data_IF_466210432416
#
_entry.id   IF_466210432416
#
_cell.length_a   1.000
_cell.length_b   1.000
_cell.length_c   1.000
_cell.angle_alpha   90.00
_cell.angle_beta   90.00
_cell.angle_gamma   90.00
#
_symmetry.space_group_name_H-M   'P 1'
#
loop_
_entity.id
_entity.type
_entity.pdbx_description
1 polymer ?
#
# COMPACT_ATOMS: atom_id res chain seq x y z
N UNK A 1 -29.14 32.37 16.42
CA UNK A 1 -29.17 31.25 16.81
C UNK A 1 -30.15 30.38 15.95
N UNK A 2 -30.26 29.46 15.12
CA UNK A 2 -30.97 28.46 15.04
C UNK A 2 -30.91 27.14 16.31
N UNK A 3 -32.12 27.40 16.39
CA UNK A 3 -32.63 26.67 17.65
C UNK A 3 -32.00 25.13 17.16
N UNK A 4 -31.21 24.49 18.09
CA UNK A 4 -30.88 22.95 18.33
C UNK A 4 -31.94 22.06 18.27
N UNK A 5 -31.45 21.64 17.02
CA UNK A 5 -33.18 20.30 17.11
C UNK A 5 -32.92 19.81 18.25
N UNK A 6 -34.23 19.37 18.89
CA UNK A 6 -34.36 18.93 20.27
C UNK A 6 -34.06 17.30 20.28
N UNK A 7 -33.01 16.91 20.56
CA UNK A 7 -32.95 15.40 20.72
C UNK A 7 -33.91 14.68 21.10
N UNK A 8 -34.45 13.42 20.90
CA UNK A 8 -34.93 12.76 21.26
C UNK A 8 -34.85 12.16 22.59
N UNK A 9 -35.40 12.15 23.55
CA UNK A 9 -34.90 11.87 24.94
C UNK A 9 -34.82 9.78 24.74
N UNK A 10 -35.72 9.32 23.99
CA UNK A 10 -35.18 8.01 23.55
C UNK A 10 -33.92 7.51 23.15
N UNK A 11 -33.84 8.75 21.78
CA UNK A 11 -32.14 8.05 21.38
C UNK A 11 -31.21 8.99 22.23
N UNK A 12 -30.93 9.40 23.47
CA UNK A 12 -30.34 10.07 23.62
C UNK A 12 -30.28 8.82 25.20
N UNK A 13 -31.30 8.58 25.87
CA UNK A 13 -31.34 7.35 26.53
C UNK A 13 -30.23 6.13 25.97
N UNK A 14 -30.39 5.35 24.52
CA UNK A 14 -29.80 4.32 23.83
C UNK A 14 -28.23 4.87 24.02
N UNK A 15 -28.00 6.10 23.17
CA UNK A 15 -26.63 6.19 23.14
C UNK A 15 -25.94 6.13 24.42
N UNK A 16 -26.33 6.89 25.39
CA UNK A 16 -25.95 6.92 26.86
C UNK A 16 -25.36 5.47 27.29
N UNK A 17 -26.65 4.48 27.13
CA UNK A 17 -26.47 3.10 27.38
C UNK A 17 -25.49 2.29 26.27
N UNK A 18 -25.33 2.80 25.42
CA UNK A 18 -23.93 2.10 24.21
C UNK A 18 -22.85 2.68 24.60
N UNK A 19 -22.64 4.16 25.21
CA UNK A 19 -21.66 4.48 25.60
C UNK A 19 -20.68 3.53 26.59
N UNK A 20 -22.03 3.16 27.53
CA UNK A 20 -21.48 2.09 28.88
C UNK A 20 -21.27 1.29 28.63
N UNK A 21 -22.20 0.16 27.72
CA UNK A 21 -21.64 -0.49 27.41
C UNK A 21 -20.63 -1.18 26.56
N UNK A 22 -19.86 -0.24 25.87
CA UNK A 22 -18.95 -0.37 24.91
C UNK A 22 -17.65 -0.26 26.25
N UNK A 23 -17.62 0.54 27.16
CA UNK A 23 -16.97 0.79 28.13
C UNK A 23 -16.44 -0.40 29.20
N UNK A 24 -17.19 -0.86 29.08
CA UNK A 24 -17.40 -2.59 30.07
C UNK A 24 -17.07 -3.41 29.11
N UNK A 25 -17.15 -3.52 27.86
CA UNK A 25 -16.97 -4.42 26.91
C UNK A 25 -15.40 -4.54 26.52
N UNK A 26 -14.62 -3.34 26.28
CA UNK A 26 -13.81 -2.65 25.71
C UNK A 26 -12.78 -2.40 27.29
N UNK A 27 -12.25 -2.85 28.51
CA UNK A 27 -11.60 -2.38 29.29
C UNK A 27 -9.98 -1.86 28.88
N UNK A 28 -9.58 -2.87 27.85
CA UNK A 28 -8.93 -2.60 27.43
C UNK A 28 -8.39 -1.04 26.66
N UNK A 29 -9.23 -0.67 25.59
CA UNK A 29 -9.13 0.56 25.16
C UNK A 29 -9.80 1.76 25.59
N UNK A 30 -10.82 1.11 26.56
CA UNK A 30 -10.67 2.04 28.02
C UNK A 30 -9.61 2.65 28.35
N UNK A 31 -8.71 1.76 29.00
CA UNK A 31 -7.65 2.30 29.70
C UNK A 31 -6.72 3.01 28.95
N UNK A 32 -6.41 2.43 27.73
CA UNK A 32 -5.78 2.99 26.49
C UNK A 32 -6.19 4.21 26.41
N UNK A 33 -7.64 5.07 26.15
CA UNK A 33 -8.21 6.10 25.69
C UNK A 33 -7.55 7.17 26.54
N UNK A 34 -6.69 7.36 27.85
CA UNK A 34 -6.05 8.35 28.74
C UNK A 34 -5.12 8.82 27.44
N UNK A 35 -4.75 7.94 26.72
CA UNK A 35 -3.37 9.05 26.30
C UNK A 35 -3.90 9.24 25.09
N UNK A 36 -4.98 9.88 24.49
CA UNK A 36 -5.88 10.18 23.34
C UNK A 36 -6.08 11.59 23.57
N UNK A 37 -6.44 11.68 24.60
CA UNK A 37 -7.00 13.04 25.30
C UNK A 37 -5.89 13.79 26.31
N UNK A 38 -4.61 13.39 25.91
CA UNK A 38 -3.75 13.99 26.55
C UNK A 38 -3.27 15.50 25.38
N UNK A 39 -2.45 16.41 26.14
CA UNK A 39 -2.20 18.20 25.53
C UNK A 39 -1.67 17.64 24.18
N UNK A 40 -0.80 16.29 24.16
CA UNK A 40 0.57 15.55 23.03
C UNK A 40 -0.33 15.34 22.32
N UNK A 41 -1.46 14.62 22.07
CA UNK A 41 -2.18 13.62 21.27
C UNK A 41 -3.47 14.18 20.64
N UNK A 42 -4.55 15.60 21.38
CA UNK A 42 -5.80 15.61 21.37
C UNK A 42 -5.54 16.43 19.73
N UNK A 43 -4.95 17.11 19.49
CA UNK A 43 -4.72 17.89 18.19
C UNK A 43 -5.06 16.79 17.14
N UNK A 44 -4.79 15.58 17.08
CA UNK A 44 -4.66 14.36 16.15
C UNK A 44 -5.79 13.72 16.61
N UNK A 45 -6.57 13.26 17.76
CA UNK A 45 -7.48 12.59 17.99
C UNK A 45 -8.68 13.10 17.73
N UNK A 46 -8.88 14.54 17.86
CA UNK A 46 -10.40 15.43 17.48
C UNK A 46 -11.27 15.13 16.19
N UNK A 47 -9.89 15.22 15.23
CA UNK A 47 -9.99 15.27 13.57
C UNK A 47 -10.52 13.77 13.24
N UNK A 48 -9.70 12.71 13.56
CA UNK A 48 -10.23 11.12 13.66
C UNK A 48 -11.59 10.76 14.14
N UNK A 49 -11.85 11.22 15.90
CA UNK A 49 -13.17 11.32 16.28
C UNK A 49 -14.29 11.73 15.60
N UNK A 50 -14.15 12.54 14.50
CA UNK A 50 -14.73 13.50 13.91
C UNK A 50 -15.61 13.08 12.76
N UNK A 51 -14.33 12.46 12.09
CA UNK A 51 -14.64 11.85 10.76
C UNK A 51 -15.10 10.31 11.19
N UNK A 52 -14.66 9.59 12.46
CA UNK A 52 -15.70 8.78 12.49
C UNK A 52 -16.90 8.69 12.62
N UNK A 53 -17.15 10.08 13.71
CA UNK A 53 -18.83 9.96 13.43
C UNK A 53 -19.38 10.58 12.30
N UNK A 54 -19.18 11.19 11.52
CA UNK A 54 -19.48 11.55 10.36
C UNK A 54 -19.65 10.38 9.45
N UNK A 55 -18.57 9.06 9.51
CA UNK A 55 -18.63 8.01 8.85
C UNK A 55 -19.64 6.54 9.55
N UNK A 56 -20.11 6.86 10.46
CA UNK A 56 -20.94 5.67 11.67
C UNK A 56 -22.33 6.09 11.07
N UNK A 57 -23.04 4.76 11.45
CA UNK A 57 -24.37 4.85 11.39
C UNK A 57 -25.27 5.13 12.01
N UNK A 58 -24.77 6.04 13.03
CA UNK A 58 -25.70 6.84 14.15
C UNK A 58 -26.49 7.91 13.18
N UNK A 59 -27.55 8.09 13.96
CA UNK A 59 -28.96 8.31 13.88
C UNK A 59 -28.26 10.10 13.71
N UNK A 60 -28.69 10.54 11.79
CA UNK A 60 -28.20 12.33 11.99
C UNK A 60 -28.20 12.88 12.37
N UNK A 61 -29.71 13.51 13.48
CA UNK A 61 -29.26 14.10 14.84
C UNK A 61 -28.78 13.92 15.59
N UNK A 62 -28.40 12.69 16.12
CA UNK A 62 -27.03 12.63 16.74
C UNK A 62 -26.08 12.62 16.47
N UNK A 63 -25.62 12.74 15.27
CA UNK A 63 -24.44 12.87 14.71
C UNK A 63 -23.87 14.73 14.47
N UNK A 64 -25.32 15.06 14.36
CA UNK A 64 -25.11 16.64 14.32
C UNK A 64 -24.86 17.24 15.48
N UNK A 65 -25.34 16.82 16.67
CA UNK A 65 -24.85 17.10 17.93
C UNK A 65 -23.85 17.09 18.71
N UNK A 66 -23.23 15.51 18.42
CA UNK A 66 -21.80 15.78 17.80
C UNK A 66 -20.93 16.37 17.72
N UNK A 67 -20.90 16.33 16.56
CA UNK A 67 -20.06 17.32 16.02
C UNK A 67 -20.10 18.91 16.40
N UNK A 68 -21.36 19.50 16.67
CA UNK A 68 -21.03 20.35 17.32
C UNK A 68 -21.06 20.90 18.81
N UNK A 69 -21.23 19.71 19.47
CA UNK A 69 -20.42 19.60 20.49
C UNK A 69 -18.49 19.55 20.61
N UNK A 70 -17.97 18.78 19.44
CA UNK A 70 -16.63 18.43 19.40
C UNK A 70 -16.34 19.80 18.69
N UNK A 71 -16.72 21.10 18.69
CA UNK A 71 -16.04 21.53 17.40
C UNK A 71 -15.80 21.44 16.16
N UNK A 72 -16.48 20.82 15.38
CA UNK A 72 -15.77 20.08 14.23
C UNK A 72 -14.18 19.31 14.49
N UNK A 73 -13.55 19.47 15.77
CA UNK A 73 -12.32 19.14 16.00
C UNK A 73 -11.13 20.01 16.71
N UNK A 74 -11.16 21.52 15.97
CA UNK A 74 -9.95 21.93 15.30
C UNK A 74 -9.55 22.59 17.14
N UNK A 75 -10.16 22.45 18.21
CA UNK A 75 -9.66 22.57 20.10
C UNK A 75 -8.55 21.84 19.49
N UNK A 76 -7.67 22.96 20.72
CA UNK A 76 -6.11 22.03 20.95
C UNK A 76 -6.49 21.51 22.77
N UNK A 77 -7.56 22.21 23.47
CA UNK A 77 -7.46 21.63 24.68
C UNK A 77 -9.18 20.65 24.71
N UNK A 78 -9.35 20.01 25.78
CA UNK A 78 -10.34 19.27 25.97
C UNK A 78 -11.44 20.87 26.59
N UNK A 79 -10.81 21.67 27.37
CA UNK A 79 -11.79 22.41 28.21
C UNK A 79 -12.03 23.36 27.24
N UNK A 80 -11.72 23.57 25.79
CA UNK A 80 -12.07 24.31 25.05
C UNK A 80 -13.54 23.89 24.25
N UNK A 81 -13.79 22.66 24.85
CA UNK A 81 -15.05 21.99 23.75
C UNK A 81 -16.24 22.34 24.81
N UNK A 82 -17.44 22.44 24.18
CA UNK A 82 -18.63 22.99 24.77
C UNK A 82 -18.67 21.58 25.85
N UNK A 83 -18.31 22.05 27.18
CA UNK A 83 -18.53 21.08 28.46
C UNK A 83 -20.23 20.64 28.83
N UNK A 84 -21.03 21.74 28.69
CA UNK A 84 -22.21 21.55 29.11
C UNK A 84 -23.05 20.30 28.02
N UNK A 85 -22.56 20.59 26.11
CA UNK A 85 -23.33 19.55 25.77
C UNK A 85 -22.93 18.56 25.42
N UNK A 86 -21.82 18.18 25.68
CA UNK A 86 -21.11 17.00 25.56
C UNK A 86 -21.35 16.26 26.84
N UNK A 87 -21.60 16.67 28.32
CA UNK A 87 -22.34 16.43 28.86
C UNK A 87 -23.96 15.72 28.85
N UNK A 88 -24.84 16.71 28.47
CA UNK A 88 -25.89 16.27 27.94
C UNK A 88 -25.69 15.10 27.18
N UNK A 89 -25.27 15.00 26.33
CA UNK A 89 -25.02 13.95 25.13
C UNK A 89 -25.03 12.95 25.81
N UNK A 90 -23.40 12.90 26.43
CA UNK A 90 -22.83 11.68 27.06
C UNK A 90 -23.10 11.29 28.29
N UNK A 91 -23.56 12.27 29.62
CA UNK A 91 -23.79 12.33 30.92
C UNK A 91 -22.73 12.17 31.06
N UNK A 92 -21.30 12.72 30.67
CA UNK A 92 -20.21 12.48 31.21
C UNK A 92 -19.50 13.72 31.43
N UNK A 93 -18.44 14.20 32.21
CA UNK A 93 -17.38 15.47 31.59
C UNK A 93 -16.73 15.27 30.80
N UNK A 94 -15.95 16.34 30.07
CA UNK A 94 -15.94 16.50 28.79
C UNK A 94 -14.85 15.75 28.74
N UNK A 95 -13.65 14.97 29.46
CA UNK A 95 -12.58 14.07 28.78
C UNK A 95 -13.36 12.85 29.01
N UNK A 96 -14.08 13.02 29.88
CA UNK A 96 -14.45 11.29 29.93
C UNK A 96 -15.59 10.78 28.88
N UNK A 97 -16.50 12.20 28.44
CA UNK A 97 -16.78 12.45 27.24
C UNK A 97 -15.98 12.02 26.08
N UNK A 98 -14.99 12.60 25.86
CA UNK A 98 -14.07 12.19 24.56
C UNK A 98 -14.08 11.18 24.90
N UNK A 99 -13.18 10.86 26.04
CA UNK A 99 -12.38 8.87 25.86
C UNK A 99 -13.54 8.06 25.69
N UNK A 100 -15.03 8.42 26.17
CA UNK A 100 -15.94 7.11 25.67
C UNK A 100 -16.20 7.18 24.72
N UNK A 101 -16.13 8.51 23.71
CA UNK A 101 -16.83 8.20 22.04
C UNK A 101 -15.63 7.59 21.40
N UNK A 102 -13.88 7.96 21.95
CA UNK A 102 -13.27 6.79 21.11
C UNK A 102 -13.40 5.95 21.44
N UNK A 103 -13.64 4.99 22.67
CA UNK A 103 -13.98 3.68 22.62
C UNK A 103 -15.16 3.29 21.61
N UNK A 104 -16.41 3.65 21.99
CA UNK A 104 -17.39 3.74 21.18
C UNK A 104 -17.49 3.90 19.74
N UNK A 105 -16.48 5.07 18.92
CA UNK A 105 -16.32 4.90 17.63
C UNK A 105 -14.39 4.21 17.06
N UNK A 106 -14.11 3.59 17.98
CA UNK A 106 -13.04 2.30 17.74
C UNK A 106 -11.60 3.23 17.54
N UNK A 107 -11.63 4.63 18.01
CA UNK A 107 -10.70 5.31 18.11
C UNK A 107 -9.14 4.48 18.94
N UNK A 108 -10.06 4.05 20.20
CA UNK A 108 -9.52 3.85 21.19
C UNK A 108 -8.59 2.27 20.88
N UNK A 109 -9.57 1.24 20.28
CA UNK A 109 -9.07 0.23 19.61
C UNK A 109 -7.62 -0.27 19.13
N UNK A 110 -6.96 1.29 19.03
CA UNK A 110 -5.69 1.08 18.36
C UNK A 110 -4.90 0.77 19.97
N UNK A 111 -4.66 0.12 20.68
CA UNK A 111 -3.48 -0.37 21.14
C UNK A 111 -2.31 -0.52 20.17
N UNK A 112 -2.10 0.30 19.19
CA UNK A 112 -0.61 0.56 18.45
C UNK A 112 0.36 1.02 19.40
N UNK A 113 1.43 0.84 20.27
CA UNK A 113 2.35 1.35 20.11
C UNK A 113 2.90 1.52 18.43
N UNK A 114 2.33 2.44 18.12
CA UNK A 114 2.42 3.33 16.72
C UNK A 114 3.64 3.24 16.56
N UNK A 115 4.13 1.94 15.75
CA UNK A 115 5.43 1.86 14.98
C UNK A 115 6.25 3.22 14.79
N UNK A 116 7.18 3.31 14.98
CA UNK A 116 7.55 4.86 14.97
C UNK A 116 7.04 4.90 13.21
N UNK A 117 6.75 5.61 12.52
CA UNK A 117 7.24 6.17 11.02
C UNK A 117 8.37 6.82 11.18
N UNK A 118 9.75 6.50 10.37
CA UNK A 118 10.45 7.16 10.30
C UNK A 118 10.60 8.23 9.42
N UNK A 119 11.04 9.61 10.26
CA UNK A 119 11.14 11.23 10.43
C UNK A 119 11.62 11.21 8.93
N UNK A 120 12.63 10.36 8.54
CA UNK A 120 13.58 10.81 7.14
C UNK A 120 12.57 11.66 5.84
N UNK A 121 13.36 13.02 5.38
CA UNK A 121 12.57 13.91 4.67
C UNK A 121 12.67 12.93 3.27
N UNK A 122 11.67 12.81 1.71
CA UNK A 122 12.44 13.10 0.87
C UNK A 122 13.54 13.39 0.07
N UNK A 123 13.83 14.08 0.34
CA UNK A 123 15.40 14.78 0.13
C UNK A 123 16.42 13.80 0.74
N UNK A 124 16.18 13.61 1.69
CA UNK A 124 17.32 12.50 2.79
C UNK A 124 16.86 11.33 2.36
N UNK A 125 16.34 10.91 1.55
CA UNK A 125 15.82 9.24 0.65
C UNK A 125 16.66 9.33 -0.03
N UNK A 126 16.00 10.70 -1.27
CA UNK A 126 16.86 10.95 -2.30
C UNK A 126 18.46 11.10 -2.24
N UNK A 127 18.87 11.16 -1.44
CA UNK A 127 20.42 11.38 -1.50
C UNK A 127 20.97 9.84 -0.52
N UNK A 128 20.42 9.74 0.47
CA UNK A 128 20.73 7.72 0.38
C UNK A 128 20.39 6.84 -0.90
N UNK A 129 19.22 6.90 -1.50
CA UNK A 129 19.84 6.14 -2.71
C UNK A 129 20.79 6.55 -3.56
N UNK A 130 21.10 7.78 -3.88
CA UNK A 130 22.43 8.36 -4.72
C UNK A 130 23.51 7.79 -4.23
N UNK A 131 23.61 7.34 -3.31
CA UNK A 131 24.93 7.41 -2.60
C UNK A 131 24.78 6.10 -2.14
N UNK A 132 23.93 4.89 -2.30
CA UNK A 132 24.23 3.79 -1.89
C UNK A 132 23.69 2.62 -3.27
N UNK A 133 24.36 1.52 -3.08
CA UNK A 133 24.28 0.97 -4.30
C UNK A 133 22.79 0.23 -4.14
N UNK A 134 22.66 -0.41 -2.29
CA UNK A 134 21.45 -1.32 -1.93
C UNK A 134 20.54 -0.38 -1.25
N UNK A 135 19.20 -0.10 -1.92
CA UNK A 135 18.21 0.80 -1.24
C UNK A 135 17.59 0.07 -0.08
N UNK A 136 17.90 -1.15 0.35
CA UNK A 136 17.39 -2.02 1.08
C UNK A 136 18.08 -1.36 2.78
N UNK A 137 19.28 -1.13 2.73
CA UNK A 137 20.24 -0.77 3.44
C UNK A 137 19.91 0.46 4.35
N UNK A 138 18.45 1.55 3.30
CA UNK A 138 17.66 2.38 4.38
C UNK A 138 17.20 1.45 5.29
N UNK A 139 16.89 0.82 5.61
CA UNK A 139 16.56 -0.11 6.75
C UNK A 139 16.93 -0.14 8.03
N UNK A 140 18.49 0.37 7.54
CA UNK A 140 19.77 0.22 9.05
C UNK A 140 19.61 1.66 9.20
N UNK A 141 19.22 2.59 8.66
CA UNK A 141 19.51 4.42 8.61
C UNK A 141 17.84 4.88 9.53
N UNK A 142 16.90 4.34 8.84
CA UNK A 142 15.83 4.63 9.72
C UNK A 142 15.59 4.58 10.81
N UNK A 143 15.28 5.53 11.96
CA UNK A 143 14.54 5.47 13.22
C UNK A 143 13.08 3.83 13.37
N UNK A 144 12.92 3.79 12.08
CA UNK A 144 11.57 2.60 12.27
C UNK A 144 12.17 1.79 10.93
N UNK A 145 12.68 0.33 11.81
CA UNK A 145 12.99 -0.28 9.91
C UNK A 145 11.57 -1.12 9.88
N UNK A 146 10.60 -0.64 8.55
CA UNK A 146 9.45 -0.92 8.14
C UNK A 146 9.74 -1.50 6.73
N UNK A 147 9.04 -3.00 6.83
CA UNK A 147 9.08 -3.32 4.93
C UNK A 147 7.60 -4.08 4.57
N UNK A 148 7.08 -2.86 3.14
CA UNK A 148 6.03 -4.21 3.05
C UNK A 148 6.09 -4.89 1.99
N UNK A 149 6.06 -5.93 1.59
CA UNK A 149 6.50 -6.40 0.15
C UNK A 149 4.63 -6.80 -0.40
N UNK A 150 4.36 -6.16 -2.07
CA UNK A 150 3.54 -6.85 -2.52
C UNK A 150 3.63 -7.80 -3.52
N UNK A 151 3.08 -8.98 -3.51
CA UNK A 151 3.06 -10.19 -4.25
C UNK A 151 4.35 -10.59 -3.73
N UNK A 152 4.09 -10.96 -2.36
CA UNK A 152 5.36 -11.77 -1.74
C UNK A 152 5.66 -12.87 -2.27
N UNK A 153 4.64 -13.81 -2.66
CA UNK A 153 5.12 -15.03 -3.00
C UNK A 153 5.12 -16.19 -2.20
N UNK A 154 6.06 -16.55 -2.89
CA UNK A 154 6.95 -18.17 -2.03
C UNK A 154 7.31 -17.49 -0.73
N UNK A 155 7.77 -16.35 -0.28
CA UNK A 155 8.58 -15.75 0.74
C UNK A 155 9.74 -15.72 0.93
N UNK A 156 10.60 -16.10 -0.66
CA UNK A 156 12.23 -15.96 -0.09
C UNK A 156 12.57 -14.74 -0.05
N UNK A 157 11.95 -13.52 -0.81
CA UNK A 157 12.99 -12.44 -0.26
C UNK A 157 12.68 -11.97 0.81
N UNK A 158 11.38 -12.11 1.71
CA UNK A 158 10.89 -12.37 2.95
C UNK A 158 12.13 -12.79 3.58
N UNK A 159 12.16 -13.59 3.65
CA UNK A 159 13.56 -14.64 4.37
C UNK A 159 14.96 -14.47 4.44
N UNK A 160 15.30 -13.47 3.28
CA UNK A 160 16.60 -12.83 2.99
C UNK A 160 16.68 -11.91 3.53
N UNK A 161 15.35 -10.85 3.21
CA UNK A 161 15.60 -9.51 4.31
C UNK A 161 16.11 -9.43 5.82
N UNK A 162 15.36 -10.67 6.28
CA UNK A 162 15.02 -10.92 7.77
C UNK A 162 16.70 -11.31 8.18
N UNK A 163 17.02 -12.37 7.40
CA UNK A 163 18.59 -13.22 7.27
C UNK A 163 19.70 -11.83 7.37
N UNK A 164 19.73 -11.09 6.46
CA UNK A 164 20.12 -9.89 6.65
C UNK A 164 20.00 -8.91 7.75
N UNK A 165 19.34 -8.41 7.91
CA UNK A 165 18.49 -7.19 7.83
C UNK A 165 18.36 -7.12 9.73
N UNK A 166 17.61 -8.22 10.00
CA UNK A 166 17.26 -8.64 11.45
C UNK A 166 18.55 -8.59 12.42
N UNK A 167 19.69 -9.00 12.05
CA UNK A 167 20.78 -9.15 13.31
C UNK A 167 21.40 -8.21 13.80
N UNK A 168 21.90 -7.08 12.42
CA UNK A 168 22.15 -5.67 13.39
C UNK A 168 21.30 -4.60 13.24
N UNK A 169 20.13 -4.86 12.80
CA UNK A 169 19.04 -3.89 13.65
C UNK A 169 18.26 -4.19 15.23
N UNK A 170 18.45 -5.66 15.48
CA UNK A 170 18.79 -6.11 16.84
C UNK A 170 19.51 -5.58 17.82
N UNK A 171 20.83 -5.81 17.15
CA UNK A 171 22.17 -4.87 17.76
C UNK A 171 21.73 -3.59 18.13
N UNK A 172 21.22 -2.44 17.40
CA UNK A 172 20.67 -1.63 17.99
C UNK A 172 19.41 -1.04 18.28
N UNK A 173 19.02 -2.37 19.20
CA UNK A 173 17.68 -2.43 19.38
C UNK A 173 16.49 -1.74 18.44
N UNK A 174 16.63 -1.92 17.59
CA UNK A 174 15.45 -1.72 16.71
C UNK A 174 14.86 -2.93 15.77
N UNK A 175 13.23 -3.03 16.41
CA UNK A 175 12.77 -3.80 15.54
C UNK A 175 12.18 -3.80 14.05
N UNK A 176 12.22 -4.89 13.32
CA UNK A 176 12.05 -4.94 11.96
C UNK A 176 10.42 -4.90 11.75
N UNK A 177 9.51 -3.93 11.17
CA UNK A 177 8.24 -4.08 11.00
C UNK A 177 8.31 -5.07 9.16
N UNK A 178 7.95 -6.46 8.72
CA UNK A 178 7.68 -6.85 7.97
C UNK A 178 6.75 -7.39 7.56
N UNK A 179 5.84 -6.71 6.66
CA UNK A 179 4.49 -7.49 6.22
C UNK A 179 4.23 -7.62 4.58
N UNK A 180 3.90 -8.78 4.62
CA UNK A 180 3.69 -9.70 2.87
C UNK A 180 2.37 -9.54 2.90
N UNK A 181 2.11 -8.99 1.88
CA UNK A 181 0.44 -9.05 1.16
C UNK A 181 0.48 -9.89 -0.26
N UNK A 182 -0.05 -10.64 -0.26
CA UNK A 182 -0.18 -11.86 -1.52
C UNK A 182 -1.87 -12.01 -2.04
N UNK A 183 -1.70 -12.33 -3.44
CA UNK A 183 -3.21 -12.29 -4.06
C UNK A 183 -3.23 -14.06 -4.05
N UNK A 184 -2.69 -14.92 -3.93
CA UNK A 184 -2.32 -16.45 -3.96
C UNK A 184 -2.66 -16.83 -2.37
N UNK A 185 -3.72 -17.70 -2.45
CA UNK A 185 -4.56 -18.55 -1.73
C UNK A 185 -3.31 -19.38 -0.48
N UNK A 186 -3.03 -19.46 0.15
CA UNK A 186 -1.91 -20.60 0.37
C UNK A 186 -2.56 -21.66 0.97
N UNK A 187 -3.71 -22.08 0.81
CA UNK A 187 -4.28 -22.93 0.39
C UNK A 187 -4.68 -23.92 -0.82
N UNK A 188 -4.88 -22.68 -1.87
CA UNK A 188 -4.99 -23.09 -3.41
C UNK A 188 -4.28 -24.18 -3.62
N UNK A 189 -4.26 -24.88 -5.03
CA UNK A 189 -3.92 -26.15 -5.43
C UNK A 189 -3.32 -24.90 -6.86
N UNK A 190 -3.39 -24.10 -7.33
CA UNK A 190 -3.22 -23.83 -8.33
C UNK A 190 -2.32 -22.18 -8.41
N UNK A 191 -1.53 -22.29 -7.18
CA UNK A 191 -0.54 -21.47 -7.13
C UNK A 191 0.70 -21.91 -7.81
N UNK A 192 0.55 -23.46 -7.54
CA UNK A 192 1.97 -23.82 -7.94
C UNK A 192 3.43 -23.72 -7.33
N UNK A 193 4.40 -23.17 -7.75
CA UNK A 193 5.74 -22.90 -7.08
C UNK A 193 5.66 -21.65 -6.15
N UNK A 194 4.66 -20.76 -6.71
CA UNK A 194 4.71 -19.34 -6.00
C UNK A 194 4.25 -19.22 -4.93
N UNK A 195 3.62 -20.36 -4.13
CA UNK A 195 3.07 -20.66 -2.87
C UNK A 195 3.69 -20.45 -1.52
N UNK A 196 3.37 -19.72 -0.88
CA UNK A 196 3.95 -19.27 0.51
C UNK A 196 4.76 -20.70 1.17
N UNK A 197 5.84 -20.54 1.37
CA UNK A 197 6.43 -22.20 1.93
C UNK A 197 6.04 -22.01 3.50
N UNK A 198 5.26 -23.31 3.71
CA UNK A 198 4.61 -23.25 5.04
C UNK A 198 5.96 -23.37 6.31
N UNK A 199 7.38 -24.13 6.09
CA UNK A 199 8.05 -23.95 7.05
C UNK A 199 9.14 -22.80 7.00
N UNK A 200 9.12 -21.82 5.85
CA UNK A 200 9.79 -20.41 5.84
C UNK A 200 8.78 -19.37 6.69
N UNK A 201 7.48 -19.65 6.04
CA UNK A 201 6.09 -19.05 6.94
C UNK A 201 6.14 -18.95 8.19
N UNK A 202 6.62 -20.73 9.09
CA UNK A 202 6.79 -21.02 10.40
C UNK A 202 8.04 -20.24 11.28
N UNK A 203 8.80 -20.36 10.56
CA UNK A 203 10.27 -19.56 11.03
C UNK A 203 9.83 -18.18 11.02
N UNK A 204 9.11 -17.13 9.92
CA UNK A 204 8.96 -15.82 10.03
C UNK A 204 8.15 -15.47 11.08
N UNK A 205 7.27 -16.62 11.65
CA UNK A 205 6.25 -16.38 12.16
C UNK A 205 6.93 -16.43 14.13
N UNK A 206 8.14 -17.20 13.91
CA UNK A 206 8.44 -17.76 14.91
C UNK A 206 9.32 -16.95 16.31
N UNK A 207 9.88 -15.73 15.21
CA UNK A 207 10.68 -14.50 16.15
C UNK A 207 9.76 -13.87 17.51
N UNK A 208 10.50 -13.72 17.99
CA UNK A 208 10.04 -13.39 19.64
C UNK A 208 9.24 -11.59 18.98
N UNK A 209 8.14 -11.39 19.58
CA UNK A 209 7.55 -10.29 19.88
C UNK A 209 8.47 -9.61 20.01
N UNK A 210 8.43 -7.85 19.46
CA UNK A 210 9.55 -6.51 19.64
C UNK A 210 11.18 -6.56 18.94
N UNK A 211 11.49 -8.29 18.30
CA UNK A 211 12.17 -8.59 17.71
C UNK A 211 12.19 -8.26 15.85
N UNK A 212 10.94 -9.00 15.67
CA UNK A 212 10.20 -9.35 14.32
C UNK A 212 8.76 -8.68 14.11
N UNK A 213 8.11 -7.67 14.12
CA UNK A 213 6.89 -7.72 13.48
C UNK A 213 6.56 -8.27 12.03
N UNK A 214 6.58 -9.88 12.15
CA UNK A 214 5.72 -10.18 10.76
C UNK A 214 4.41 -10.24 10.27
N UNK A 215 4.12 -10.07 9.18
CA UNK A 215 2.60 -10.59 8.89
C UNK A 215 2.69 -11.19 7.90
N UNK A 216 1.69 -12.18 6.98
CA UNK A 216 1.37 -12.36 5.69
C UNK A 216 -0.22 -12.41 5.52
N UNK A 217 -0.31 -11.88 4.98
CA UNK A 217 -1.85 -11.80 4.41
C UNK A 217 -1.75 -12.61 3.00
N UNK A 218 -2.23 -14.20 2.71
CA UNK A 218 -2.69 -14.52 1.22
C UNK A 218 -3.92 -14.64 1.27
N UNK A 219 -4.52 -14.82 0.18
CA UNK A 219 -5.34 -14.42 -0.93
C UNK A 219 -6.42 -12.87 -0.26
N UNK A 220 -5.39 -11.98 -0.18
CA UNK A 220 -5.35 -10.55 -0.78
C UNK A 220 -5.14 -9.65 -1.77
N UNK A 221 -6.38 -9.09 -2.46
CA UNK A 221 -6.37 -8.65 -3.31
C UNK A 221 -5.02 -7.10 -2.65
N UNK A 222 -3.86 -6.93 -3.45
CA UNK A 222 -2.66 -6.26 -2.86
C UNK A 222 -3.01 -4.74 -3.17
N UNK A 223 -4.17 -4.51 -3.92
CA UNK A 223 -4.63 -3.44 -4.64
C UNK A 223 -5.76 -2.60 -3.23
N UNK A 224 -6.36 -3.46 -2.82
CA UNK A 224 -6.97 -3.15 -1.57
C UNK A 224 -6.69 -3.60 -0.18
N UNK A 225 -5.58 -2.73 0.25
CA UNK A 225 -5.26 -2.75 2.10
C UNK A 225 -6.25 -2.33 3.00
N UNK A 226 -7.46 -1.84 2.57
CA UNK A 226 -8.30 -0.97 3.60
C UNK A 226 -9.00 -1.89 4.91
N UNK A 227 -9.03 -3.46 4.77
CA UNK A 227 -9.31 -4.46 5.75
C UNK A 227 -8.37 -4.52 6.53
N UNK A 228 -7.44 -4.62 5.85
CA UNK A 228 -6.19 -5.47 7.11
C UNK A 228 -5.85 -4.78 8.04
N UNK A 229 -5.74 -5.33 8.93
CA UNK A 229 -5.90 -4.99 10.65
C UNK A 229 -4.39 -5.11 10.94
N UNK A 230 -4.02 -3.81 11.42
CA UNK A 230 -2.30 -3.98 12.08
C UNK A 230 -1.31 -3.76 10.49
N UNK A 231 -1.66 -3.13 9.73
CA UNK A 231 -1.15 -2.85 8.25
C UNK A 231 -0.43 -1.66 8.87
N UNK A 232 0.60 -0.92 8.67
CA UNK A 232 1.17 0.19 9.27
C UNK A 232 0.26 1.42 7.80
N UNK A 233 0.33 2.40 8.70
CA UNK A 233 -0.04 3.61 8.04
C UNK A 233 0.82 3.63 6.59
N UNK A 234 1.89 3.24 7.03
CA UNK A 234 3.20 4.15 6.31
C UNK A 234 4.41 2.99 6.22
N UNK A 235 5.21 2.92 5.26
CA UNK A 235 6.66 1.80 5.70
C UNK A 235 7.72 3.09 4.84
N UNK A 236 9.08 2.41 5.58
CA UNK A 236 9.87 2.97 5.17
C UNK A 236 10.32 2.68 3.92
N UNK A 237 10.03 1.14 3.77
CA UNK A 237 10.43 0.94 1.82
C UNK A 237 8.85 0.05 1.68
N UNK A 238 8.08 -0.04 0.51
CA UNK A 238 7.39 -0.82 0.07
C UNK A 238 8.03 -0.91 -1.45
N UNK A 239 8.21 -2.79 -1.31
CA UNK A 239 8.51 -3.78 -2.31
C UNK A 239 7.88 -4.27 -3.51
N UNK A 240 7.61 -4.11 -4.52
CA UNK A 240 7.09 -5.51 -5.47
C UNK A 240 7.58 -5.99 -6.25
N UNK A 241 8.37 -7.37 -5.88
CA UNK A 241 9.02 -8.08 -7.07
C UNK A 241 8.66 -8.48 -8.30
N UNK A 242 8.88 -8.68 -8.82
CA UNK A 242 8.00 -9.44 -10.27
C UNK A 242 6.29 -8.97 -10.47
N UNK A 243 5.97 -7.59 -10.40
CA UNK A 243 4.89 -7.03 -10.73
C UNK A 243 3.78 -8.13 -11.63
N UNK A 244 2.53 -8.63 -11.07
CA UNK A 244 1.85 -9.65 -11.90
C UNK A 244 1.33 -9.51 -13.50
N UNK A 245 2.31 -9.97 -14.53
CA UNK A 245 1.57 -9.84 -15.77
C UNK A 245 0.63 -11.00 -15.55
N UNK A 246 -0.52 -10.48 -16.28
CA UNK A 246 -1.17 -9.27 -17.35
C UNK A 246 -1.30 -7.94 -16.41
N UNK A 247 -1.73 -8.71 -15.15
CA UNK A 247 -2.83 -7.81 -13.84
C UNK A 247 -2.28 -5.75 -14.26
N UNK A 248 -0.51 -5.71 -14.14
CA UNK A 248 -0.16 -4.87 -14.20
C UNK A 248 0.50 -4.19 -15.30
N UNK A 249 0.25 -5.01 -16.21
CA UNK A 249 0.53 -4.82 -17.64
C UNK A 249 0.36 -3.73 -18.57
N UNK A 250 -1.37 -3.32 -18.13
CA UNK A 250 -1.96 -2.49 -19.20
C UNK A 250 -2.26 -1.28 -18.29
N UNK A 251 -2.82 -0.46 -19.27
CA UNK A 251 -2.36 1.09 -18.46
C UNK A 251 -4.50 0.92 -18.65
N UNK A 252 -5.30 1.17 -17.77
CA UNK A 252 -7.06 1.64 -18.19
C UNK A 252 -6.77 2.57 -18.88
N UNK A 253 -6.42 3.73 -17.98
CA UNK A 253 -6.49 4.93 -18.70
C UNK A 253 -5.73 5.81 -19.86
N UNK A 254 -5.34 4.98 -20.39
CA UNK A 254 -4.75 4.43 -22.04
C UNK A 254 -5.23 3.55 -22.77
N UNK A 255 -5.40 2.66 -22.51
CA UNK A 255 -5.79 1.26 -23.16
C UNK A 255 -7.34 0.65 -22.81
N UNK A 256 -8.01 0.96 -24.07
CA UNK A 256 -9.55 0.08 -23.76
C UNK A 256 -9.72 -1.45 -23.19
N UNK A 257 -10.83 -1.70 -22.83
CA UNK A 257 -10.86 -2.77 -22.05
C UNK A 257 -11.01 -3.64 -23.56
N UNK A 258 -11.58 -3.29 -24.80
CA UNK A 258 -11.77 -4.10 -25.99
C UNK A 258 -10.14 -4.33 -26.72
N UNK A 259 -9.21 -3.20 -26.67
CA UNK A 259 -7.90 -3.39 -27.21
C UNK A 259 -7.17 -4.24 -26.34
N UNK A 260 -7.25 -4.23 -24.94
CA UNK A 260 -6.49 -5.35 -24.00
C UNK A 260 -7.16 -6.90 -23.95
N UNK A 261 -8.37 -6.55 -23.74
CA UNK A 261 -9.14 -8.32 -24.09
C UNK A 261 -8.79 -8.56 -25.56
N UNK A 262 -8.78 -8.31 -26.89
CA UNK A 262 -8.09 -8.70 -28.03
C UNK A 262 -6.51 -8.81 -28.16
N UNK A 263 -5.79 -7.80 -27.02
CA UNK A 263 -4.33 -8.11 -27.16
C UNK A 263 -4.26 -9.83 -26.34
N UNK A 264 -5.02 -9.81 -25.02
CA UNK A 264 -5.01 -10.93 -24.48
C UNK A 264 -5.27 -12.11 -24.98
N UNK A 265 -6.54 -12.43 -25.77
CA UNK A 265 -6.41 -13.40 -26.18
C UNK A 265 -5.60 -13.90 -27.86
N UNK A 266 -5.19 -12.90 -28.57
CA UNK A 266 -4.09 -13.40 -29.21
C UNK A 266 -3.02 -13.52 -28.95
N UNK A 267 -2.65 -13.47 -27.66
CA UNK A 267 -1.09 -13.46 -26.92
C UNK A 267 -0.55 -14.75 -26.14
N UNK A 268 -2.08 -14.74 -25.09
CA UNK A 268 -2.23 -16.26 -24.22
C UNK A 268 -3.79 -16.84 -24.66
N UNK A 269 -4.32 -16.91 -25.91
CA UNK A 269 -4.75 -17.77 -26.33
C UNK A 269 -6.42 -17.80 -26.05
N UNK A 270 -7.49 -18.71 -25.66
CA UNK A 270 -8.82 -18.36 -25.20
C UNK A 270 -8.70 -18.37 -24.08
N UNK A 271 -9.54 -17.86 -23.03
CA UNK A 271 -9.32 -17.69 -21.40
C UNK A 271 -11.05 -17.65 -21.21
N UNK A 272 -11.32 -18.41 -20.08
CA UNK A 272 -12.45 -18.53 -19.58
C UNK A 272 -12.54 -18.74 -18.09
N UNK A 273 -13.24 -18.24 -16.97
CA UNK A 273 -13.42 -18.61 -15.86
C UNK A 273 -14.26 -20.17 -15.55
N UNK A 274 -13.43 -20.84 -14.93
CA UNK A 274 -14.12 -22.54 -14.90
C UNK A 274 -14.09 -22.44 -13.35
N UNK A 275 -14.52 -23.74 -12.84
CA UNK A 275 -14.63 -24.35 -11.48
C UNK A 275 -13.73 -25.42 -11.47
N UNK A 276 -12.45 -25.93 -10.60
CA UNK A 276 -11.67 -27.35 -10.58
C UNK A 276 -11.76 -27.31 -9.22
N UNK A 277 -12.45 -28.64 -8.63
CA UNK A 277 -12.67 -29.14 -7.53
C UNK A 277 -13.03 -28.25 -6.56
N UNK A 278 -14.19 -27.54 -6.71
CA UNK A 278 -14.75 -26.23 -5.96
C UNK A 278 -14.37 -25.18 -6.12
N UNK A 279 -13.18 -24.84 -6.43
CA UNK A 279 -12.45 -23.87 -7.01
C UNK A 279 -12.51 -22.81 -7.94
N UNK A 280 -12.95 -21.65 -8.26
CA UNK A 280 -12.91 -20.57 -9.57
C UNK A 280 -11.32 -20.58 -9.97
N UNK A 281 -11.17 -21.27 -11.21
CA UNK A 281 -9.75 -21.14 -11.93
C UNK A 281 -9.92 -20.10 -12.92
N UNK A 282 -8.99 -19.27 -13.58
CA UNK A 282 -8.94 -19.36 -14.97
C UNK A 282 -8.22 -19.97 -15.41
N UNK A 283 -9.24 -20.90 -16.68
CA UNK A 283 -8.72 -21.93 -17.94
C UNK A 283 -8.07 -21.13 -19.29
N UNK A 284 -6.77 -21.19 -19.32
CA UNK A 284 -6.23 -20.50 -20.91
C UNK A 284 -5.79 -21.89 -21.61
N UNK A 285 -6.62 -21.65 -22.91
CA UNK A 285 -6.05 -22.66 -23.82
C UNK A 285 -4.84 -21.67 -24.96
N UNK A 286 -3.58 -22.81 -24.59
CA UNK A 286 -2.42 -22.71 -25.31
C UNK A 286 -2.03 -23.66 -26.89
N UNK A 287 -2.66 -23.51 -27.73
CA UNK A 287 -3.07 -25.09 -28.39
C UNK A 287 -3.60 -25.71 -27.65
N UNK A 288 -3.38 -27.30 -28.12
CA UNK A 288 -3.85 -28.02 -27.48
C UNK A 288 -4.29 -28.42 -25.63
N UNK A 289 -3.48 -27.28 -24.94
CA UNK A 289 -3.51 -27.56 -23.76
C UNK A 289 -4.17 -26.49 -23.23
N UNK A 290 -4.85 -26.86 -21.89
CA UNK A 290 -5.58 -25.97 -20.84
C UNK A 290 -4.28 -25.58 -19.60
N UNK A 291 -4.24 -24.63 -19.57
CA UNK A 291 -3.55 -24.27 -18.58
C UNK A 291 -4.54 -23.38 -17.34
N UNK A 292 -4.47 -23.77 -16.17
CA UNK A 292 -4.91 -23.52 -14.92
C UNK A 292 -4.33 -22.11 -14.42
N UNK A 293 -5.10 -21.22 -14.37
CA UNK A 293 -4.26 -20.10 -13.16
C UNK A 293 -5.32 -19.14 -12.19
N UNK A 294 -5.28 -18.79 -10.83
CA UNK A 294 -5.72 -17.90 -9.95
C UNK A 294 -6.57 -17.58 -10.95
N UNK A 295 -8.04 -16.93 -10.68
CA UNK A 295 -9.18 -16.67 -11.15
C UNK A 295 -9.37 -15.17 -11.46
N UNK A 296 -8.06 -14.39 -10.69
CA UNK A 296 -7.78 -13.10 -11.12
C UNK A 296 -6.60 -12.61 -11.44
N UNK A 297 -5.55 -13.81 -12.27
CA UNK A 297 -4.48 -13.83 -13.19
C UNK A 297 -4.65 -12.47 -14.12
N UNK A 298 -6.06 -12.48 -14.87
CA UNK A 298 -6.45 -11.05 -15.99
C UNK A 298 -7.26 -9.82 -15.22
N UNK A 299 -7.50 -9.83 -14.17
CA UNK A 299 -7.78 -8.74 -13.71
C UNK A 299 -7.18 -7.75 -13.69
N UNK A 300 -6.96 -6.72 -14.88
CA UNK A 300 -6.08 -5.83 -14.96
C UNK A 300 -6.64 -4.75 -14.23
N UNK A 301 -5.42 -3.78 -13.84
CA UNK A 301 -5.42 -3.01 -12.69
C UNK A 301 -4.58 -1.72 -12.87
N UNK A 302 -3.62 -2.39 -13.76
CA UNK A 302 -2.35 -1.24 -14.30
C UNK A 302 -1.64 -0.65 -13.48
N UNK A 303 -0.57 -0.50 -14.70
CA UNK A 303 0.69 0.22 -13.47
C UNK A 303 0.33 1.91 -12.73
N UNK A 304 -0.55 2.58 -13.22
CA UNK A 304 -1.06 3.83 -11.95
C UNK A 304 -1.35 3.26 -11.10
N UNK A 305 -2.23 2.07 -10.87
CA UNK A 305 -2.48 1.76 -9.63
C UNK A 305 -1.26 1.42 -8.67
N UNK A 306 -0.83 0.40 -9.55
CA UNK A 306 0.56 0.26 -8.17
C UNK A 306 1.61 1.13 -8.03
N UNK A 307 1.77 2.47 -9.00
CA UNK A 307 2.57 3.11 -8.57
C UNK A 307 1.68 4.39 -7.08
N UNK A 308 0.37 4.42 -7.10
CA UNK A 308 -0.52 5.16 -6.29
C UNK A 308 -0.26 4.62 -5.03
N UNK A 309 -0.56 3.02 -5.36
CA UNK A 309 -0.58 2.20 -3.68
C UNK A 309 0.58 2.42 -2.97
N UNK A 310 2.10 2.13 -4.01
CA UNK A 310 3.26 2.41 -3.24
C UNK A 310 3.49 3.63 -3.26
N UNK A 311 3.83 4.91 -3.66
CA UNK A 311 3.49 6.00 -3.15
C UNK A 311 2.60 6.22 -1.55
N UNK A 312 1.30 5.96 -2.06
CA UNK A 312 0.92 6.37 -0.60
C UNK A 312 0.75 5.37 0.88
N UNK A 313 2.10 4.19 0.37
CA UNK A 313 2.26 3.29 2.01
C UNK A 313 3.46 3.31 1.78
N UNK A 314 4.73 4.01 1.04
CA UNK A 314 6.22 3.92 0.93
C UNK A 314 6.72 5.13 1.03
N UNK A 315 7.93 5.71 1.71
CA UNK A 315 9.21 6.80 1.91
C UNK A 315 10.01 6.07 0.45
N UNK A 316 10.36 5.06 0.01
CA UNK A 316 10.96 4.38 -0.97
C UNK A 316 10.53 3.08 -1.44
N UNK A 317 10.08 3.47 -2.91
CA UNK A 317 9.29 2.33 -3.23
C UNK A 317 10.24 1.59 -4.62
N UNK A 318 10.40 0.13 -3.94
CA UNK A 318 11.21 -0.57 -5.05
C UNK A 318 10.14 -1.52 -5.65
N UNK A 319 11.06 -1.76 -7.43
CA UNK A 319 10.16 -2.78 -8.84
C UNK A 319 11.69 -3.62 -8.57
N UNK A 320 11.37 -5.08 -7.92
CA UNK A 320 12.36 -5.28 -7.97
C UNK A 320 11.76 -6.53 -9.52
N UNK A 321 13.06 -6.74 -10.14
CA UNK A 321 12.85 -8.08 -11.24
C UNK A 321 11.52 -7.85 -12.66
N UNK A 322 11.22 -6.53 -12.79
CA UNK A 322 9.96 -6.43 -13.54
C UNK A 322 10.24 -7.07 -14.91
N UNK A 323 8.99 -7.12 -15.36
CA UNK A 323 9.54 -7.91 -17.28
C UNK A 323 9.10 -6.43 -18.14
N UNK A 324 10.00 -7.13 -19.07
CA UNK A 324 9.66 -6.18 -20.22
C UNK A 324 8.60 -5.38 -20.30
N UNK A 325 7.12 -6.09 -20.18
CA UNK A 325 5.83 -6.17 -20.44
C UNK A 325 5.11 -4.80 -19.48
N UNK A 326 5.41 -5.20 -18.13
CA UNK A 326 5.35 -4.12 -17.23
C UNK A 326 6.04 -3.53 -16.95
N UNK A 327 7.27 -3.21 -17.61
CA UNK A 327 8.34 -2.52 -17.26
C UNK A 327 8.27 -1.03 -18.39
N UNK A 328 7.71 -1.31 -19.59
CA UNK A 328 7.51 -0.24 -20.62
C UNK A 328 5.97 0.75 -19.84
N UNK A 329 5.23 -0.39 -19.65
CA UNK A 329 4.09 0.49 -19.37
C UNK A 329 3.62 1.60 -17.84
N UNK A 330 4.98 1.10 -17.01
CA UNK A 330 5.10 1.82 -15.84
C UNK A 330 6.31 2.77 -16.26
N UNK A 331 6.83 2.33 -16.89
CA UNK A 331 7.32 3.78 -17.69
C UNK A 331 6.76 4.84 -18.25
N UNK A 332 5.89 4.12 -19.11
CA UNK A 332 5.10 5.47 -19.85
C UNK A 332 4.35 6.26 -18.75
N UNK A 333 4.31 5.81 -17.61
CA UNK A 333 3.48 6.75 -16.55
C UNK A 333 4.59 7.82 -16.17
N UNK A 334 5.65 7.54 -15.92
CA UNK A 334 6.88 8.38 -14.73
C UNK A 334 7.25 9.48 -15.85
N UNK A 335 7.50 9.77 -17.09
CA UNK A 335 8.30 10.91 -18.01
C UNK A 335 6.83 12.03 -18.28
N UNK A 336 6.96 13.40 -18.18
CA UNK A 336 5.86 14.30 -18.45
C UNK A 336 5.59 14.53 -19.40
N UNK A 337 6.52 14.06 -20.50
CA UNK A 337 5.66 13.74 -21.98
C UNK A 337 4.35 12.83 -22.40
N UNK A 338 3.75 13.52 -23.01
CA UNK A 338 2.49 12.50 -23.01
C UNK A 338 2.11 11.90 -24.24
N UNK A 339 3.09 12.21 -24.92
CA UNK A 339 3.93 11.31 -26.26
C UNK A 339 3.87 9.75 -26.13
N UNK A 340 4.43 9.70 -24.63
CA UNK A 340 4.93 8.11 -24.17
C UNK A 340 3.69 7.34 -23.56
N UNK A 341 2.26 7.78 -23.86
CA UNK A 341 1.26 7.19 -23.25
C UNK A 341 0.15 7.21 -24.30
N UNK A 342 0.66 6.82 -25.49
CA UNK A 342 -0.52 6.94 -26.64
C UNK A 342 -1.66 5.82 -26.26
N UNK A 343 -2.95 6.39 -26.75
CA UNK A 343 -4.07 6.26 -26.35
C UNK A 343 -4.37 4.63 -27.30
N UNK A 344 -4.77 3.74 -27.09
CA UNK A 344 -5.16 2.37 -27.59
C UNK A 344 -4.26 1.51 -27.94
N UNK A 345 -2.95 1.86 -28.00
CA UNK A 345 -1.68 1.25 -28.53
C UNK A 345 -0.65 0.46 -27.47
N UNK A 346 -1.05 -0.55 -27.91
CA UNK A 346 -0.13 -2.16 -27.58
C UNK A 346 1.31 -1.65 -27.39
N UNK A 347 1.85 -1.93 -26.54
CA UNK A 347 3.57 -1.42 -27.00
C UNK A 347 4.03 -2.70 -27.50
N UNK A 348 5.19 -2.68 -28.27
CA UNK A 348 5.36 -4.11 -28.74
C UNK A 348 7.30 -3.33 -29.50
N UNK A 349 8.31 -4.38 -29.74
CA UNK A 349 9.21 -3.88 -29.78
C UNK A 349 9.57 -2.98 -30.92
N UNK A 350 8.18 -2.82 -31.89
CA UNK A 350 8.11 -2.44 -33.22
C UNK A 350 7.74 -0.88 -33.05
N UNK A 351 7.02 -0.61 -32.17
CA UNK A 351 6.54 0.50 -31.69
C UNK A 351 7.32 1.67 -30.95
N UNK A 352 8.10 0.75 -29.76
CA UNK A 352 8.90 0.82 -28.62
C UNK A 352 9.47 2.32 -29.10
N UNK A 353 10.36 1.85 -29.79
CA UNK A 353 11.52 3.13 -30.39
C UNK A 353 10.68 4.15 -30.89
N UNK A 354 9.54 4.65 -31.45
CA UNK A 354 8.44 5.39 -32.42
C UNK A 354 7.99 6.30 -30.79
N UNK A 355 7.43 5.32 -29.68
CA UNK A 355 6.93 5.93 -28.71
C UNK A 355 7.79 6.83 -27.74
N UNK A 356 8.84 6.04 -27.60
CA UNK A 356 9.91 6.55 -26.28
C UNK A 356 10.98 7.64 -26.84
N UNK A 357 11.60 7.20 -28.26
CA UNK A 357 12.52 7.91 -29.24
C UNK A 357 14.13 7.68 -28.74
N UNK A 358 14.61 8.83 -27.83
CA UNK A 358 15.77 8.59 -27.25
C UNK A 358 15.73 8.10 -25.78
N UNK A 359 15.00 7.62 -25.14
CA UNK A 359 14.44 7.10 -24.15
C UNK A 359 14.85 5.70 -23.85
N UNK A 360 14.12 5.43 -25.05
CA UNK A 360 14.60 3.66 -25.55
C UNK A 360 15.72 3.67 -25.91
N UNK A 361 16.37 4.47 -26.54
CA UNK A 361 17.67 3.88 -27.48
C UNK A 361 18.55 4.23 -26.10
N UNK A 362 18.73 5.07 -24.97
CA UNK A 362 18.95 4.73 -23.93
C UNK A 362 19.07 3.78 -22.98
N UNK A 363 17.53 3.46 -22.99
CA UNK A 363 17.39 2.55 -21.82
C UNK A 363 17.93 0.87 -22.47
N UNK A 364 17.72 0.93 -23.48
CA UNK A 364 18.13 -0.33 -24.41
C UNK A 364 19.88 -0.42 -24.66
N UNK A 365 20.17 0.26 -24.59
CA UNK A 365 21.48 0.36 -24.55
C UNK A 365 22.17 0.15 -23.10
N UNK A 366 21.44 0.27 -22.05
CA UNK A 366 21.58 -0.15 -20.71
C UNK A 366 22.24 -1.39 -20.49
N UNK A 367 23.60 -1.49 -20.48
CA UNK A 367 24.29 -3.04 -19.60
C UNK A 367 23.50 -3.71 -18.30
N UNK A 368 23.43 -4.87 -18.54
CA UNK A 368 22.94 -5.35 -17.20
C UNK A 368 23.78 -4.95 -15.85
N UNK A 369 23.55 -4.52 -14.96
CA UNK A 369 24.18 -4.29 -13.64
C UNK A 369 24.61 -2.76 -13.44
N UNK A 370 23.57 -2.02 -14.92
CA UNK A 370 24.12 -0.49 -14.78
C UNK A 370 23.15 -0.16 -14.35
N UNK A 371 23.06 1.13 -13.91
CA UNK A 371 21.68 2.03 -13.63
C UNK A 371 21.77 3.28 -14.66
N UNK A 372 20.72 3.93 -14.56
CA UNK A 372 20.18 5.68 -14.94
C UNK A 372 19.62 6.22 -13.94
N UNK A 373 19.72 7.65 -13.78
CA UNK A 373 18.70 8.35 -13.36
C UNK A 373 17.76 8.95 -15.03
N UNK A 374 15.71 8.88 -14.50
CA UNK A 374 14.84 8.99 -15.73
C UNK A 374 15.33 10.43 -15.41
N UNK A 375 15.60 11.06 -14.47
CA UNK A 375 15.47 12.51 -14.69
C UNK A 375 16.90 13.14 -15.84
N UNK A 376 17.69 12.71 -15.99
CA UNK A 376 18.99 12.93 -16.81
C UNK A 376 18.86 12.60 -18.04
N UNK A 377 17.45 11.76 -18.66
CA UNK A 377 17.09 11.72 -20.04
C UNK A 377 15.41 12.26 -20.20
N UNK A 378 14.92 12.68 -19.41
CA UNK A 378 13.43 13.23 -19.45
C UNK A 378 12.87 13.87 -18.02
N UNK A 379 12.09 15.00 -18.74
CA UNK A 379 11.14 15.69 -17.01
C UNK A 379 10.22 14.37 -16.54
N UNK A 380 10.28 14.62 -15.46
CA UNK A 380 9.34 13.55 -14.71
C UNK A 380 8.10 14.01 -14.76
N UNK A 381 7.15 13.36 -14.80
CA UNK A 381 5.49 13.83 -14.57
C UNK A 381 5.39 14.78 -13.20
N UNK A 382 4.95 15.55 -13.10
CA UNK A 382 4.75 16.61 -11.95
C UNK A 382 3.00 15.75 -11.50
N UNK A 383 2.36 15.50 -12.11
CA UNK A 383 0.84 14.70 -11.40
C UNK A 383 0.43 13.99 -12.08
N UNK A 384 0.03 12.88 -11.22
CA UNK A 384 -0.30 11.48 -11.40
C UNK A 384 -2.24 11.63 -11.35
N UNK A 385 -2.36 11.23 -12.69
CA UNK A 385 -4.63 10.97 -12.01
C UNK A 385 -4.80 9.97 -11.39
N UNK A 386 -5.56 10.52 -10.26
CA UNK A 386 -6.07 9.90 -9.25
C UNK A 386 -7.06 8.55 -10.07
N UNK A 387 -7.30 7.36 -9.36
CA UNK A 387 -8.34 6.81 -9.65
C UNK A 387 -9.44 7.35 -8.48
N UNK A 388 -10.54 7.31 -10.03
CA UNK A 388 -12.27 7.97 -9.47
C UNK A 388 -12.46 6.65 -8.65
N UNK A 389 -12.10 5.78 -8.61
CA UNK A 389 -13.18 4.52 -8.00
C UNK A 389 -12.82 4.27 -6.97
N UNK A 390 -12.15 5.32 -6.00
CA UNK A 390 -11.83 5.03 -4.70
C UNK A 390 -12.66 5.96 -4.45
N UNK A 391 -13.70 5.24 -4.38
CA UNK A 391 -15.04 6.21 -3.13
C UNK A 391 -14.48 5.94 -1.27
N UNK A 392 -14.23 7.06 -0.87
CA UNK A 392 -13.61 7.66 0.46
C UNK A 392 -12.61 7.90 0.61
N UNK A 393 -12.51 9.24 0.12
CA UNK A 393 -10.51 9.84 0.09
C UNK A 393 -10.15 10.31 -0.47
N UNK A 394 -10.02 11.87 -0.50
CA UNK A 394 -8.98 12.59 -1.42
C UNK A 394 -7.67 11.87 -0.95
N UNK A 395 -6.93 10.90 -1.71
CA UNK A 395 -5.85 11.34 -1.08
C UNK A 395 -4.64 12.41 -1.70
N UNK A 396 -3.49 12.96 -0.93
CA UNK A 396 -3.02 14.11 -1.46
C UNK A 396 -2.45 13.64 -2.64
N UNK A 397 -2.02 15.11 -3.74
CA UNK A 397 -1.46 14.65 -4.83
C UNK A 397 0.29 14.19 -4.57
N UNK A 398 0.70 13.02 -5.13
CA UNK A 398 1.46 12.96 -5.50
C UNK A 398 2.65 12.94 -6.45
N UNK A 399 4.02 13.26 -6.87
CA UNK A 399 5.05 12.62 -7.86
C UNK A 399 5.99 12.06 -6.87
N UNK A 400 6.75 11.49 -8.18
CA UNK A 400 8.25 11.33 -7.77
C UNK A 400 9.42 11.57 -8.17
N UNK A 401 10.04 12.28 -7.35
CA UNK A 401 11.17 13.20 -6.82
C UNK A 401 12.43 12.80 -7.40
N UNK A 402 12.76 11.57 -7.70
CA UNK A 402 13.48 10.51 -8.04
C UNK A 402 13.21 9.33 -8.37
N UNK A 403 13.65 8.86 -9.87
CA UNK A 403 13.55 7.38 -10.35
C UNK A 403 14.65 6.97 -10.94
N UNK A 404 14.87 6.17 -10.45
CA UNK A 404 16.19 5.42 -11.26
C UNK A 404 15.96 4.10 -11.50
N UNK A 405 16.94 3.80 -12.71
CA UNK A 405 16.16 2.16 -13.59
C UNK A 405 17.68 1.54 -13.41
N UNK A 406 17.70 0.46 -13.19
CA UNK A 406 18.76 -0.63 -13.39
C UNK A 406 18.30 -1.72 -14.16
N UNK A 407 19.04 -1.95 -15.10
CA UNK A 407 19.05 -3.64 -15.88
C UNK A 407 19.32 -4.62 -14.66
N UNK A 408 18.35 -5.77 -14.96
CA UNK A 408 19.00 -6.84 -14.09
C UNK A 408 17.42 -7.21 -13.09
N UNK A 409 17.90 -8.36 -12.80
CA UNK A 409 17.07 -9.06 -12.19
C UNK A 409 17.52 -9.17 -10.87
N UNK A 410 18.42 -9.54 -10.84
CA UNK A 410 19.21 -9.85 -8.92
C UNK A 410 20.70 -8.83 -9.20
N UNK A 411 20.83 -8.17 -8.27
CA UNK A 411 22.20 -7.73 -7.95
C UNK A 411 22.84 -8.23 -6.51
N UNK A 412 24.33 -7.94 -6.41
CA UNK A 412 24.96 -8.48 -5.76
C UNK A 412 24.70 -7.72 -4.03
N UNK A 413 24.61 -8.14 -3.04
CA UNK A 413 23.91 -7.72 -1.88
C UNK A 413 22.78 -7.32 -2.02
N UNK A 414 22.25 -7.43 -2.95
CA UNK A 414 20.21 -6.83 -2.59
C UNK A 414 19.37 -7.99 -2.26
N UNK A 415 19.01 -8.11 -1.32
CA UNK A 415 17.36 -9.69 -1.33
C UNK A 415 17.07 -9.42 -2.24
N UNK A 416 16.72 -10.63 -2.55
CA UNK A 416 15.99 -11.26 -4.39
C UNK A 416 14.60 -11.92 -3.96
N UNK A 417 14.09 -12.18 -4.68
CA UNK A 417 12.58 -12.83 -4.86
C UNK A 417 13.30 -14.34 -5.61
N UNK A 418 12.15 -15.60 -5.36
CA UNK A 418 12.64 -17.00 -6.50
C UNK A 418 12.37 -16.37 -8.12
N UNK A 419 11.16 -15.34 -8.19
CA UNK A 419 11.00 -15.22 -9.56
C UNK A 419 12.63 -14.72 -10.14
N UNK A 420 12.99 -13.44 -9.48
CA UNK A 420 14.52 -12.72 -9.66
C UNK A 420 14.98 -13.68 -9.80
N UNK A 421 15.73 -14.85 -9.34
CA UNK A 421 16.49 -15.59 -9.85
C UNK A 421 16.43 -16.68 -10.88
N UNK A 422 15.14 -16.95 -11.23
CA UNK A 422 14.58 -17.76 -12.58
C UNK A 422 15.08 -16.92 -13.63
N UNK A 423 14.69 -15.50 -13.98
CA UNK A 423 14.97 -15.11 -15.06
C UNK A 423 16.36 -15.32 -15.93
N UNK A 424 17.39 -15.71 -15.15
CA UNK A 424 18.60 -16.27 -15.52
C UNK A 424 18.20 -17.22 -16.67
N UNK A 425 17.55 -17.97 -16.33
CA UNK A 425 17.17 -19.64 -16.84
C UNK A 425 16.59 -19.24 -17.71
N UNK A 426 15.16 -18.26 -18.10
CA UNK A 426 14.56 -18.43 -19.05
C UNK A 426 15.18 -17.52 -20.42
N UNK A 427 15.07 -18.60 -21.28
CA UNK A 427 16.27 -18.51 -22.74
C UNK A 427 14.86 -17.64 -23.75
N UNK A 428 14.43 -17.19 -23.87
CA UNK A 428 13.33 -16.45 -24.43
C UNK A 428 12.72 -15.28 -23.73
N UNK A 429 13.03 -14.73 -22.26
CA UNK A 429 12.84 -13.71 -21.78
C UNK A 429 14.25 -12.67 -21.76
N UNK A 430 13.90 -11.41 -21.79
CA UNK A 430 14.45 -10.27 -21.99
C UNK A 430 15.02 -10.00 -20.60
N UNK A 431 16.64 -9.55 -19.92
CA UNK A 431 16.64 -9.51 -18.72
C UNK A 431 15.80 -8.68 -18.34
N UNK A 432 15.38 -8.68 -16.77
CA UNK A 432 14.37 -7.96 -16.29
C UNK A 432 14.85 -6.50 -15.91
N UNK A 433 13.56 -5.90 -15.42
CA UNK A 433 14.20 -4.25 -14.78
C UNK A 433 14.27 -4.48 -13.15
N UNK A 434 15.02 -3.56 -12.48
CA UNK A 434 14.93 -2.71 -11.43
C UNK A 434 14.51 -1.18 -11.19
N UNK A 435 13.40 -0.84 -10.69
CA UNK A 435 13.40 0.66 -10.43
C UNK A 435 12.89 0.97 -9.05
N UNK A 436 13.71 2.17 -8.82
CA UNK A 436 13.87 2.68 -7.02
C UNK A 436 13.24 4.15 -7.55
N UNK A 437 11.73 4.54 -6.67
CA UNK A 437 11.14 5.56 -7.02
C UNK A 437 11.11 6.13 -5.20
N UNK A 438 11.18 7.74 -5.57
CA UNK A 438 10.89 8.19 -4.20
C UNK A 438 10.02 8.81 -4.13
N UNK A 439 8.46 8.79 -3.46
CA UNK A 439 7.27 9.31 -4.10
C UNK A 439 7.54 11.08 -2.72
N UNK A 440 7.08 11.96 -3.35
CA UNK A 440 6.66 13.15 -3.03
C UNK A 440 5.44 13.43 -2.73
N UNK A 441 4.56 13.97 -1.79
CA UNK A 441 3.72 14.32 -1.49
C UNK A 441 3.44 15.56 -1.50
N UNK A 442 2.55 16.26 -2.20
CA UNK A 442 2.33 17.64 -1.93
C UNK A 442 1.84 17.86 -0.88
N UNK A 443 1.74 19.48 -0.43
CA UNK A 443 0.99 19.56 0.60
C UNK A 443 -0.35 19.91 0.69
N UNK A 444 -1.23 18.73 1.20
CA UNK A 444 -2.00 19.12 1.25
C UNK A 444 -2.73 20.41 1.40
N UNK A 445 -3.27 21.37 0.44
CA UNK A 445 -3.63 22.59 0.63
C UNK A 445 -5.03 22.35 1.73
N UNK A 446 -4.99 23.20 2.93
CA UNK A 446 -5.53 23.01 3.81
C UNK A 446 -7.12 23.79 3.72
#
# INVERSE_FOLDING_TARGET
MTPDPQLDAALLTEFKAQLTRSRIERPEAWASSSRLVGQAHLCATLPRLVSAIQASSAPPPLRQALLAALQGGSVERVQDLSADRLTHLTGLPATKAVRSLCVLFKIADSPSAAMPVTSMTEQEIEAFVRANRNPYDLLLQAEAASLLDLGAGDLTFADEVVARYLPPLQSQGNPLALHCVDRIDPSSKLAGPLQADPERLARLRGYAPGTLDFRYWGNQDCFDLRQLKKLLPYYTIVTCNAPPTPAVAYEPSRLSASVIEAHLRKTKGHFRKIRVQGEEALEVLDGDKALLFPPWKFDIKGPLALLELMAGKGQLCVLGAVDNEVFWEILAQLPADERCRPADVIFTQANLPKVFGSLYARLSALPVGQSLDLASLTNLRQDFPRRVDQRGGSRAPYRFRHVEIRRGATFEGLPAGRTARLFKDMKDEASPWFLLLVPEHGASSQ
#
